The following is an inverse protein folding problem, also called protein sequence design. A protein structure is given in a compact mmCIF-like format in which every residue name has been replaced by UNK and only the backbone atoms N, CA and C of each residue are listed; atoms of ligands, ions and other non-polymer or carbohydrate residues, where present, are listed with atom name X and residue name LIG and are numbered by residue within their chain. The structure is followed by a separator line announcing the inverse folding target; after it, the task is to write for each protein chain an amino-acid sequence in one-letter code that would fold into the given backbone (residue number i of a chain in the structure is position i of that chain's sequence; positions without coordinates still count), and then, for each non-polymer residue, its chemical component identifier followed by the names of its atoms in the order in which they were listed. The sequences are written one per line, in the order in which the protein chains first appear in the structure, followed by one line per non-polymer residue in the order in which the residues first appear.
data_IF_443374198855
#
_entry.id   IF_443374198855
#
_cell.length_a   1.000
_cell.length_b   1.000
_cell.length_c   1.000
_cell.angle_alpha   90.00
_cell.angle_beta   90.00
_cell.angle_gamma   90.00
#
_symmetry.space_group_name_H-M   'P 1'
#
loop_
_entity.id
_entity.type
_entity.pdbx_description
1 polymer ?
#
# COMPACT_ATOMS: atom_id res chain seq x y z
N UNK A 1 7.74 10.22 -15.03
CA UNK A 1 7.71 9.55 -13.78
C UNK A 1 6.66 10.62 -12.60
N UNK A 2 5.08 9.34 -12.92
CA UNK A 2 4.18 9.86 -12.24
C UNK A 2 3.67 9.10 -11.04
N UNK A 3 3.28 9.60 -9.79
CA UNK A 3 2.52 8.85 -8.85
C UNK A 3 1.32 9.14 -8.56
N UNK A 4 0.57 8.05 -9.13
CA UNK A 4 -1.12 7.81 -8.97
C UNK A 4 -1.21 7.52 -7.49
N UNK A 5 -2.29 8.08 -6.73
CA UNK A 5 -3.01 7.51 -5.83
C UNK A 5 -4.60 7.22 -5.99
N UNK A 6 -5.02 6.49 -5.88
CA UNK A 6 -6.29 6.29 -6.03
C UNK A 6 -6.82 5.39 -4.76
N UNK A 7 -8.35 5.70 -4.73
CA UNK A 7 -8.86 4.07 -4.19
C UNK A 7 -8.92 3.07 -4.50
N UNK A 8 -8.77 2.29 -3.41
CA UNK A 8 -8.39 0.65 -3.74
C UNK A 8 -9.99 0.35 -4.27
N UNK A 9 -8.82 -0.34 -5.62
CA UNK A 9 -10.01 -1.45 -6.36
C UNK A 9 -10.03 -2.69 -5.98
N UNK A 10 -11.02 -3.36 -7.12
CA UNK A 10 -11.58 -5.05 -6.50
C UNK A 10 -9.95 -5.29 -6.90
N UNK A 11 -9.30 -6.56 -6.24
CA UNK A 11 -8.46 -7.36 -6.79
C UNK A 11 -6.83 -6.78 -5.90
N UNK A 12 -6.86 -5.29 -5.94
CA UNK A 12 -5.82 -4.49 -6.09
C UNK A 12 -4.78 -4.99 -4.42
N UNK A 13 -5.92 -5.61 -3.64
CA UNK A 13 -5.43 -6.69 -2.50
C UNK A 13 -4.57 -7.80 -2.82
N UNK A 14 -5.46 -8.57 -3.11
CA UNK A 14 -4.91 -9.67 -3.77
C UNK A 14 -3.41 -9.55 -4.40
N UNK A 15 -3.41 -8.42 -5.54
CA UNK A 15 -2.78 -8.30 -6.34
C UNK A 15 -0.85 -8.14 -5.80
N UNK A 16 -1.28 -6.90 -4.79
CA UNK A 16 0.08 -6.17 -4.10
C UNK A 16 0.58 -7.54 -3.03
N UNK A 17 -0.22 -8.43 -2.64
CA UNK A 17 0.07 -9.71 -1.33
C UNK A 17 0.52 -10.75 -1.96
N UNK A 18 0.20 -11.20 -3.56
CA UNK A 18 1.26 -12.06 -4.36
C UNK A 18 2.03 -11.74 -4.80
N UNK A 19 2.47 -9.95 -4.85
CA UNK A 19 3.78 -9.49 -4.93
C UNK A 19 4.59 -8.68 -4.26
N UNK A 20 4.38 -8.63 -3.29
CA UNK A 20 4.85 -8.39 -1.97
C UNK A 20 6.14 -8.37 -1.55
N UNK A 21 6.81 -7.49 -1.35
CA UNK A 21 8.68 -7.23 -0.94
C UNK A 21 8.63 -8.51 -0.04
N UNK A 22 7.94 -8.42 0.94
CA UNK A 22 8.40 -9.79 1.89
C UNK A 22 7.50 -11.24 1.68
N UNK A 23 8.08 -12.25 1.13
CA UNK A 23 7.26 -13.25 0.85
C UNK A 23 6.43 -13.95 2.09
N UNK A 24 6.65 -13.46 3.67
CA UNK A 24 6.09 -14.10 4.62
C UNK A 24 4.52 -13.50 4.96
N UNK A 25 4.74 -12.15 4.13
CA UNK A 25 3.75 -11.44 3.85
C UNK A 25 2.55 -12.10 3.39
N UNK A 26 2.79 -13.12 2.21
CA UNK A 26 1.68 -13.89 1.55
C UNK A 26 1.04 -14.99 2.66
N UNK A 27 1.93 -15.40 3.48
CA UNK A 27 1.19 -16.18 4.90
C UNK A 27 0.38 -15.92 5.66
N UNK A 28 0.57 -14.51 5.62
CA UNK A 28 -0.02 -13.38 6.64
C UNK A 28 -1.71 -13.91 6.89
N UNK A 29 -2.49 -13.59 7.57
CA UNK A 29 -3.75 -13.82 7.63
C UNK A 29 -4.17 -12.49 6.81
N UNK A 30 -5.36 -12.40 5.96
CA UNK A 30 -6.14 -11.04 5.40
C UNK A 30 -6.58 -10.18 6.57
N UNK A 31 -5.85 -8.78 6.51
CA UNK A 31 -5.99 -7.65 7.79
C UNK A 31 -7.71 -7.49 6.83
N UNK A 32 -8.01 -6.42 7.71
CA UNK A 32 -9.68 -6.35 7.42
C UNK A 32 -9.33 -4.90 7.03
N UNK A 33 -9.12 -4.77 5.31
CA UNK A 33 -9.11 -3.91 4.62
C UNK A 33 -10.01 -2.32 5.06
N UNK A 34 -9.37 -1.61 6.16
CA UNK A 34 -10.15 -0.04 5.75
C UNK A 34 -11.34 0.48 4.68
N UNK A 35 -11.84 1.22 4.64
CA UNK A 35 -13.01 1.52 3.54
C UNK A 35 -11.63 2.99 3.32
N UNK A 36 -11.35 3.46 3.90
CA UNK A 36 -10.02 4.47 3.29
C UNK A 36 -8.78 4.16 2.85
N UNK A 37 -8.44 2.94 2.27
CA UNK A 37 -7.45 1.98 1.51
C UNK A 37 -7.37 2.63 0.24
N UNK A 38 -6.24 2.91 -0.06
CA UNK A 38 -5.68 3.86 -1.32
C UNK A 38 -4.52 2.71 -2.04
N UNK A 39 -4.62 2.72 -3.25
CA UNK A 39 -3.45 2.07 -4.28
C UNK A 39 -2.92 3.06 -4.84
N UNK A 40 -1.34 2.95 -4.90
CA UNK A 40 -0.31 3.56 -5.32
C UNK A 40 0.62 3.35 -6.55
N UNK A 41 -0.04 4.11 -7.51
CA UNK A 41 0.38 3.23 -8.93
C UNK A 41 1.76 4.20 -9.37
N UNK A 42 2.77 3.73 -9.95
CA UNK A 42 4.13 4.40 -10.45
C UNK A 42 4.20 3.92 -11.75
N UNK A 43 4.31 4.66 -13.05
CA UNK A 43 4.78 4.89 -13.89
C UNK A 43 3.27 3.40 -14.59
N UNK A 44 1.99 3.72 -14.21
CA UNK A 44 1.60 2.74 -15.05
C UNK A 44 0.96 0.97 -13.91
N UNK A 45 2.23 0.97 -12.69
CA UNK A 45 2.49 -0.34 -12.00
C UNK A 45 2.06 -0.13 -10.44
N UNK A 46 1.41 -1.12 -9.70
CA UNK A 46 0.96 -1.34 -8.83
C UNK A 46 1.98 -1.45 -7.51
N UNK A 47 2.64 -0.54 -7.10
CA UNK A 47 3.71 -0.39 -6.35
C UNK A 47 3.04 -0.68 -5.09
N UNK A 48 2.38 -0.13 -4.22
CA UNK A 48 1.97 -0.35 -2.85
C UNK A 48 0.47 -0.62 -2.61
N UNK A 49 -0.39 -0.70 -1.78
CA UNK A 49 -1.43 -0.23 -1.30
C UNK A 49 -1.25 0.11 0.27
N UNK A 50 -2.57 0.52 0.92
CA UNK A 50 -2.13 1.28 2.32
C UNK A 50 -3.44 2.52 3.17
N UNK A 51 -3.08 2.72 4.17
CA UNK A 51 -4.49 3.27 4.43
C UNK A 51 -3.79 3.83 5.68
N UNK A 52 -4.72 4.47 6.84
CA UNK A 52 -4.71 5.10 7.58
C UNK A 52 -6.06 4.82 8.89
N UNK A 53 -6.49 4.09 9.43
CA UNK A 53 -6.95 3.66 10.63
C UNK A 53 -6.91 4.96 11.83
N UNK A 54 -8.42 5.57 12.02
CA UNK A 54 -8.09 6.48 13.00
C UNK A 54 -8.82 5.77 14.17
N UNK A 55 -8.05 5.91 15.35
CA UNK A 55 -8.73 5.36 16.47
C UNK A 55 -8.91 6.43 18.05
N UNK A 56 -8.86 7.58 17.67
CA UNK A 56 -8.97 9.22 18.40
C UNK A 56 -8.93 10.15 17.72
N UNK A 57 -9.30 11.36 18.05
CA UNK A 57 -9.09 12.61 17.31
C UNK A 57 -8.19 12.91 17.01
N UNK A 58 -7.50 12.71 15.26
CA UNK A 58 -6.20 13.07 15.09
C UNK A 58 -5.26 11.89 15.56
N UNK A 59 -5.37 10.73 16.38
CA UNK A 59 -4.64 9.75 16.12
C UNK A 59 -4.83 8.26 15.61
N UNK A 60 -3.86 7.61 15.14
CA UNK A 60 -4.36 6.45 14.15
C UNK A 60 -3.10 6.02 13.76
N UNK A 61 -3.66 4.80 13.00
CA UNK A 61 -2.36 3.78 12.86
C UNK A 61 -2.28 3.77 11.10
N UNK A 62 -1.30 4.27 10.25
CA UNK A 62 -0.61 3.98 9.14
C UNK A 62 -0.27 2.55 8.77
N UNK A 63 -0.45 1.72 7.85
CA UNK A 63 -0.14 0.72 7.34
C UNK A 63 0.16 0.70 5.49
N UNK A 64 0.83 -0.10 5.10
CA UNK A 64 1.58 -0.17 3.90
C UNK A 64 2.02 -1.01 3.27
N UNK A 65 1.40 -2.21 2.48
CA UNK A 65 2.04 -2.84 1.94
C UNK A 65 2.62 -2.57 0.38
N UNK A 66 3.93 -3.27 0.54
CA UNK A 66 4.92 -2.74 -0.88
C UNK A 66 4.67 -4.06 -1.59
N UNK A 67 5.07 -3.79 -3.43
CA UNK A 67 5.51 -4.67 -4.55
C UNK A 67 6.61 -4.68 -4.54
N UNK A 68 7.11 -5.81 -4.98
CA UNK A 68 8.53 -6.14 -5.03
C UNK A 68 9.34 -4.69 -5.84
N UNK A 69 8.38 -4.51 -7.42
CA UNK A 69 8.37 -3.25 -8.26
C UNK A 69 8.83 -2.52 -7.81
N UNK A 70 8.14 -1.76 -6.31
CA UNK A 70 8.59 -0.19 -5.49
C UNK A 70 9.94 -0.38 -5.37
N UNK A 71 10.84 -1.59 -5.33
CA UNK A 71 12.44 -0.89 -4.54
C UNK A 71 13.27 -0.76 -5.91
N UNK A 72 12.58 -1.71 -7.18
CA UNK A 72 13.01 -1.57 -8.73
C UNK A 72 13.47 -0.10 -8.87
N UNK A 73 12.28 0.50 -8.82
CA UNK A 73 12.12 2.32 -9.14
C UNK A 73 12.33 3.19 -7.99
N UNK A 74 13.39 2.83 -6.52
CA UNK A 74 13.70 3.33 -5.86
C UNK A 74 12.76 4.04 -4.37
N UNK A 75 11.48 3.76 -4.99
CA UNK A 75 10.37 3.81 -3.93
C UNK A 75 10.96 3.17 -2.19
N UNK A 76 11.29 3.93 -1.45
CA UNK A 76 11.67 3.79 -0.40
C UNK A 76 10.72 4.09 0.96
N UNK A 77 9.37 3.61 1.02
CA UNK A 77 8.59 3.69 2.70
C UNK A 77 7.87 4.92 2.34
N UNK A 78 7.41 5.41 3.92
CA UNK A 78 6.79 6.62 3.94
C UNK A 78 7.65 7.78 3.93
N UNK A 79 6.92 8.94 3.04
CA UNK A 79 8.00 9.62 2.74
C UNK A 79 6.82 10.97 3.36
N UNK A 80 7.14 11.58 4.48
CA UNK A 80 6.14 13.14 4.74
C UNK A 80 6.65 14.36 4.01
N UNK A 81 5.98 14.82 3.70
CA UNK A 81 5.86 16.18 2.38
C UNK A 81 5.31 17.13 3.66
N UNK A 82 6.10 18.25 3.81
CA UNK A 82 5.38 19.48 4.55
C UNK A 82 4.53 20.65 3.72
#
# INVERSE_FOLDING_TARGET
MQIEVIPIRDGDFEYVKQNCVQKEVKDYPDPVIPANTYTCIFDGKIVAIGGVRLFLPGVGEAWIMMTEQSRKDGLFSIIAFN
#
